data_IF_835204136869
#
_entry.id   IF_835204136869
#
_cell.length_a   1.000
_cell.length_b   1.000
_cell.length_c   1.000
_cell.angle_alpha   90.00
_cell.angle_beta   90.00
_cell.angle_gamma   90.00
#
_symmetry.space_group_name_H-M   'P 1'
#
loop_
_entity.id
_entity.type
_entity.pdbx_description
1 polymer ?
#
# COMPACT_ATOMS: atom_id res chain seq x y z
N UNK A 1 -10.49 -1.79 12.05
CA UNK A 1 -9.23 -1.54 11.53
C UNK A 1 -9.14 -0.11 11.95
N UNK A 2 -8.33 0.21 12.31
CA UNK A 2 -8.09 1.99 12.82
C UNK A 2 -6.66 2.35 11.51
N UNK A 3 -7.47 3.17 11.27
CA UNK A 3 -6.45 4.22 9.91
C UNK A 3 -5.63 5.36 10.73
N UNK A 4 -4.22 5.34 10.42
CA UNK A 4 -3.07 6.52 10.70
C UNK A 4 -2.81 7.01 9.44
N UNK A 5 -2.46 8.00 9.86
CA UNK A 5 -1.01 8.48 8.65
C UNK A 5 0.14 8.40 8.84
N UNK A 6 0.95 7.34 8.13
CA UNK A 6 2.62 6.90 7.59
C UNK A 6 3.54 8.35 6.62
N UNK A 7 4.09 8.26 6.65
CA UNK A 7 5.40 9.37 6.26
C UNK A 7 5.70 8.35 4.93
N UNK A 8 5.45 8.60 3.92
CA UNK A 8 5.71 8.14 2.62
C UNK A 8 7.09 7.55 2.39
N UNK A 9 8.24 8.40 3.49
CA UNK A 9 9.33 7.50 3.03
C UNK A 9 9.87 6.12 3.79
N UNK A 10 8.97 5.60 4.73
CA UNK A 10 8.88 4.91 5.74
C UNK A 10 8.28 3.63 5.29
N UNK A 11 7.45 3.93 3.84
CA UNK A 11 6.48 2.92 3.06
C UNK A 11 7.16 2.36 1.87
N UNK A 12 7.21 1.08 1.97
CA UNK A 12 8.37 0.32 0.83
C UNK A 12 7.22 -0.96 0.40
N UNK A 13 7.33 -0.42 -1.24
CA UNK A 13 6.79 -0.95 -2.16
C UNK A 13 7.32 -2.55 -2.30
N UNK A 14 6.76 -3.54 -2.72
CA UNK A 14 6.96 -4.76 -2.53
C UNK A 14 7.58 -5.40 -4.00
N UNK A 15 6.26 -5.09 -4.85
CA UNK A 15 5.11 -4.82 -6.29
C UNK A 15 5.80 -4.02 -7.07
N UNK A 16 5.96 -4.43 -8.54
CA UNK A 16 6.15 -2.88 -9.14
C UNK A 16 4.62 -2.47 -9.33
N UNK A 17 4.10 -1.30 -10.11
CA UNK A 17 3.31 -0.68 -10.16
C UNK A 17 2.67 -1.02 -11.71
N UNK A 18 1.30 -1.17 -12.20
CA UNK A 18 1.03 -1.30 -13.82
C UNK A 18 0.53 0.44 -14.47
N UNK A 19 1.66 1.44 -14.05
CA UNK A 19 1.69 2.28 -15.02
C UNK A 19 0.31 3.16 -15.56
N UNK A 20 -0.04 2.69 -16.48
CA UNK A 20 -1.19 2.97 -17.43
C UNK A 20 -2.32 2.92 -15.73
N UNK A 21 -2.23 2.12 -14.74
CA UNK A 21 -3.32 2.13 -13.77
C UNK A 21 -3.21 3.13 -12.60
N UNK A 22 -1.63 3.31 -12.56
CA UNK A 22 -1.55 4.88 -11.76
C UNK A 22 -1.95 6.16 -12.65
N UNK A 23 -1.93 6.26 -13.77
CA UNK A 23 -2.40 7.50 -14.33
C UNK A 23 -3.74 7.83 -14.35
N UNK A 24 -4.85 6.53 -14.68
CA UNK A 24 -5.87 6.35 -14.28
C UNK A 24 -6.52 7.04 -12.90
N UNK A 25 -5.74 6.15 -11.89
CA UNK A 25 -5.97 6.32 -10.59
C UNK A 25 -5.59 7.72 -10.33
N UNK A 26 -4.74 8.59 -10.69
CA UNK A 26 -3.97 9.70 -10.54
C UNK A 26 -5.05 10.72 -10.89
N UNK A 27 -5.72 10.35 -11.85
CA UNK A 27 -6.76 11.50 -12.77
C UNK A 27 -8.18 11.37 -11.84
N UNK A 28 -8.33 10.60 -11.17
CA UNK A 28 -9.53 10.36 -10.50
C UNK A 28 -9.51 11.12 -8.64
N UNK A 29 -7.83 10.17 -8.29
CA UNK A 29 -7.37 11.03 -7.07
C UNK A 29 -7.23 12.88 -6.96
N UNK A 30 -7.34 13.30 -8.12
CA UNK A 30 -7.17 14.66 -8.35
C UNK A 30 -8.62 15.21 -8.88
N UNK A 31 -9.46 14.49 -9.12
CA UNK A 31 -10.59 14.75 -9.29
C UNK A 31 -11.53 14.76 -7.78
N UNK A 32 -11.14 13.81 -6.67
CA UNK A 32 -11.83 13.55 -5.45
C UNK A 32 -11.17 14.80 -4.76
N UNK A 33 -9.77 15.24 -5.00
CA UNK A 33 -9.12 16.39 -4.01
C UNK A 33 -8.88 15.11 -3.03
N UNK A 34 -8.92 13.43 -2.86
CA UNK A 34 -8.60 13.21 -1.47
C UNK A 34 -8.00 11.62 -2.27
N UNK A 35 -7.88 11.07 -0.96
CA UNK A 35 -7.50 9.42 -1.08
C UNK A 35 -8.66 9.11 -0.54
N UNK A 36 -9.84 8.20 -0.89
CA UNK A 36 -10.70 7.61 -0.47
C UNK A 36 -10.62 6.10 0.30
N UNK A 37 -9.64 5.63 0.27
CA UNK A 37 -8.90 4.14 0.98
C UNK A 37 -7.33 4.75 1.49
N UNK A 38 -7.77 3.71 2.51
CA UNK A 38 -5.79 3.67 2.91
C UNK A 38 -5.75 2.84 2.25
N UNK A 39 -4.11 2.51 2.32
CA UNK A 39 -3.06 1.93 2.20
C UNK A 39 -3.61 0.58 3.58
N UNK A 40 -2.72 -0.63 2.63
CA UNK A 40 -2.59 -1.49 3.90
C UNK A 40 -1.26 -2.23 4.77
N UNK A 41 -0.52 -2.32 5.24
CA UNK A 41 0.84 -1.75 5.56
C UNK A 41 0.98 -2.71 6.99
N UNK A 42 2.37 -3.36 6.55
CA UNK A 42 3.08 -4.07 7.55
C UNK A 42 3.80 -2.99 8.73
N UNK A 43 3.48 -3.35 9.70
CA UNK A 43 3.60 -2.03 10.77
C UNK A 43 5.27 -2.59 11.20
N UNK A 44 5.99 -3.55 11.03
CA UNK A 44 7.57 -3.63 11.83
C UNK A 44 7.69 -3.64 10.85
N UNK A 45 7.64 -3.44 9.22
CA UNK A 45 8.72 -3.14 8.14
C UNK A 45 8.26 -1.68 7.59
N UNK A 46 7.27 -1.54 7.35
CA UNK A 46 6.72 -0.47 6.63
C UNK A 46 6.05 -1.00 4.78
N UNK A 47 6.02 -1.97 4.57
CA UNK A 47 5.99 -3.32 3.62
C UNK A 47 4.20 -2.70 2.99
N UNK A 48 4.15 -2.02 2.51
CA UNK A 48 2.71 -2.01 1.47
C UNK A 48 2.63 -3.44 1.04
N UNK A 49 1.34 -4.10 1.93
CA UNK A 49 0.57 -5.01 1.60
C UNK A 49 -0.62 -5.01 0.71
N UNK A 50 -1.51 -4.03 0.22
CA UNK A 50 -1.90 -3.04 -0.57
C UNK A 50 -1.75 -1.88 -1.16
N UNK A 51 -2.04 -1.35 -2.28
CA UNK A 51 -2.21 -0.16 -2.48
C UNK A 51 -1.00 0.06 -3.08
N UNK A 52 -0.20 -0.43 -3.99
CA UNK A 52 1.21 0.49 -4.70
C UNK A 52 0.50 1.58 -5.25
N UNK A 53 -0.15 1.29 -6.67
CA UNK A 53 -0.43 2.16 -7.67
C UNK A 53 -0.89 3.62 -6.45
N UNK A 54 -1.52 3.37 -5.46
CA UNK A 54 -1.76 4.64 -4.20
C UNK A 54 -0.51 5.14 -3.98
N UNK A 55 0.24 4.56 -3.49
CA UNK A 55 1.73 4.84 -3.24
C UNK A 55 2.60 5.83 -4.31
N UNK A 56 2.37 5.12 -5.62
CA UNK A 56 3.19 5.82 -6.28
C UNK A 56 2.12 7.16 -6.72
N UNK A 57 1.21 7.69 -6.48
CA UNK A 57 0.55 8.59 -6.81
C UNK A 57 1.22 9.74 -5.65
N UNK A 58 1.11 8.95 -4.57
CA UNK A 58 1.69 10.07 -3.32
C UNK A 58 2.77 10.63 -3.56
N UNK A 59 3.41 9.77 -4.05
CA UNK A 59 5.02 10.08 -4.99
C UNK A 59 5.35 10.98 -5.90
N UNK A 60 4.40 10.89 -6.74
CA UNK A 60 3.97 12.12 -8.17
C UNK A 60 3.26 13.53 -7.65
N UNK A 61 2.83 13.32 -6.93
CA UNK A 61 2.26 14.35 -6.26
C UNK A 61 2.95 14.92 -5.00
N UNK A 62 4.11 14.67 -4.67
CA UNK A 62 4.92 15.20 -3.28
C UNK A 62 4.77 14.57 -1.98
N UNK A 63 3.67 14.11 -2.34
CA UNK A 63 2.44 13.99 -0.67
C UNK A 63 3.71 13.47 0.59
N UNK A 64 3.51 14.28 1.37
CA UNK A 64 5.05 13.83 2.44
C UNK A 64 3.50 12.57 3.42
N UNK A 65 2.49 12.55 3.34
CA UNK A 65 1.85 11.02 4.31
C UNK A 65 0.66 10.30 3.77
N UNK A 66 0.73 9.59 4.12
CA UNK A 66 -0.63 8.52 3.23
C UNK A 66 -1.67 7.80 4.29
N UNK A 67 -2.92 7.92 4.59
CA UNK A 67 -3.24 7.32 5.06
C UNK A 67 -3.49 5.42 4.91
N UNK A 68 -3.29 4.77 6.26
CA UNK A 68 -2.67 3.50 6.42
C UNK A 68 -3.11 2.53 7.15
N UNK A 69 -4.01 1.68 7.04
CA UNK A 69 -4.33 0.33 8.03
C UNK A 69 -2.34 -0.12 8.05
N UNK A 70 -2.28 -0.21 9.53
CA UNK A 70 -1.52 -1.02 9.93
C UNK A 70 -1.63 -2.19 10.62
N UNK A 71 -0.76 -3.31 10.24
CA UNK A 71 -1.19 -4.70 10.70
C UNK A 71 0.27 -5.27 11.40
N UNK A 72 0.40 -6.33 11.77
CA UNK A 72 1.51 -7.18 12.41
C UNK A 72 1.37 -8.74 11.37
N UNK A 73 1.61 -8.38 10.02
CA UNK A 73 2.03 -9.09 8.81
C UNK A 73 2.17 -10.15 8.82
N UNK A 74 3.13 -10.97 9.65
CA UNK A 74 3.23 -12.04 10.18
C UNK A 74 2.76 -12.46 11.12
N UNK A 75 2.31 -12.13 12.47
CA UNK A 75 1.48 -13.02 13.06
C UNK A 75 0.23 -12.31 12.82
N UNK A 76 -0.77 -11.75 11.94
CA UNK A 76 -2.29 -11.65 11.82
C UNK A 76 -2.24 -12.80 10.50
N UNK A 77 -3.06 -13.76 11.87
CA UNK A 77 -3.46 -15.20 11.01
C UNK A 77 -4.88 -14.60 9.70
N UNK A 78 -5.19 -13.55 10.49
CA UNK A 78 -6.38 -12.92 9.66
C UNK A 78 -6.29 -12.75 8.34
N UNK A 79 -5.02 -12.67 7.82
CA UNK A 79 -4.44 -11.80 6.39
C UNK A 79 -4.10 -13.41 5.71
N UNK A 80 -4.90 -14.14 4.69
CA UNK A 80 -4.35 -14.87 3.74
C UNK A 80 -3.61 -14.25 2.55
N UNK A 81 -2.35 -14.96 2.40
CA UNK A 81 -1.84 -14.50 1.55
C UNK A 81 -1.76 -15.60 -0.09
N UNK A 82 -2.01 -15.06 -1.14
CA UNK A 82 -2.02 -16.17 -2.28
C UNK A 82 -1.42 -15.33 -3.73
N UNK A 83 -1.03 -16.28 -4.41
CA UNK A 83 -0.49 -15.73 -5.63
C UNK A 83 -1.60 -15.21 -6.23
N UNK A 84 -1.49 -14.34 -7.24
CA UNK A 84 -2.11 -13.83 -8.25
C UNK A 84 -2.23 -15.09 -9.37
N UNK A 85 -3.34 -14.81 -10.13
CA UNK A 85 -4.07 -16.37 -11.37
C UNK A 85 -2.84 -16.21 -12.57
N UNK A 86 -2.04 -15.11 -12.51
CA UNK A 86 -1.43 -15.02 -13.28
C UNK A 86 0.18 -14.56 -13.13
N UNK A 87 0.26 -15.11 -11.36
CA UNK A 87 1.85 -15.20 -11.42
C UNK A 87 2.44 -16.12 -12.16
N UNK A 88 4.34 -15.75 -12.75
CA UNK A 88 4.68 -17.29 -13.09
C UNK A 88 5.35 -17.50 -11.76
N UNK A 89 5.19 -17.58 -10.19
CA UNK A 89 5.50 -18.08 -9.41
C UNK A 89 4.62 -19.28 -8.71
N UNK A 90 5.48 -20.07 -8.18
CA UNK A 90 4.49 -21.54 -7.89
C UNK A 90 4.50 -21.58 -6.18
N UNK A 91 4.66 -20.88 -6.07
CA UNK A 91 4.84 -20.00 -4.46
C UNK A 91 5.17 -18.73 -4.20
N UNK A 92 4.29 -18.17 -2.86
CA UNK A 92 4.49 -16.88 -1.71
C UNK A 92 4.49 -17.19 -0.61
N UNK A 93 5.51 -16.47 -0.10
CA UNK A 93 5.49 -16.62 1.52
C UNK A 93 5.05 -15.04 1.81
N UNK A 94 4.88 -14.96 3.24
CA UNK A 94 4.92 -13.46 3.93
C UNK A 94 6.15 -12.74 3.97
N UNK A 95 7.18 -13.76 4.29
CA UNK A 95 8.73 -13.26 4.04
C UNK A 95 8.79 -13.28 3.13
N UNK A 96 8.58 -13.90 1.77
CA UNK A 96 9.24 -13.30 0.19
C UNK A 96 8.42 -11.99 0.41
N UNK A 97 7.64 -11.37 0.83
CA UNK A 97 6.82 -10.01 0.31
C UNK A 97 7.37 -8.82 1.35
N UNK A 98 7.55 -9.16 2.42
CA UNK A 98 8.82 -8.87 3.69
C UNK A 98 9.91 -8.51 3.40
N UNK A 99 10.60 -9.19 2.32
CA UNK A 99 12.02 -9.20 1.84
C UNK A 99 12.35 -8.76 0.85
N UNK A 100 11.49 -8.72 -0.30
CA UNK A 100 10.78 -7.27 -1.44
C UNK A 100 10.88 -6.39 -1.06
N UNK A 101 9.81 -5.78 -0.15
CA UNK A 101 9.82 -4.23 0.57
C UNK A 101 11.39 -4.23 1.12
N UNK A 102 11.63 -4.74 2.02
CA UNK A 102 12.91 -4.21 2.53
C UNK A 102 14.30 -3.89 1.61
N UNK A 103 14.45 -4.87 0.86
CA UNK A 103 15.59 -5.06 -0.13
C UNK A 103 15.04 -4.09 -1.53
N UNK A 104 13.96 -3.55 -1.53
CA UNK A 104 13.50 -2.51 -2.80
C UNK A 104 13.43 -3.49 -3.96
N UNK A 105 14.00 -4.66 -4.19
CA UNK A 105 13.73 -5.65 -5.45
C UNK A 105 12.47 -6.24 -5.77
N UNK A 106 11.47 -5.50 -6.20
CA UNK A 106 10.52 -5.55 -6.66
C UNK A 106 9.88 -6.56 -7.60
N UNK A 107 8.57 -7.26 -7.06
CA UNK A 107 8.77 -8.35 -7.85
C UNK A 107 7.73 -7.40 -8.58
N UNK A 108 7.16 -8.52 -10.07
CA UNK A 108 6.11 -8.21 -10.98
C UNK A 108 5.03 -7.89 -10.65
N UNK A 109 4.19 -6.94 -11.16
CA UNK A 109 2.72 -6.41 -11.12
C UNK A 109 1.73 -7.46 -10.93
N UNK A 110 1.09 -7.43 -9.56
CA UNK A 110 0.15 -8.77 -9.57
C UNK A 110 0.62 -10.27 -9.34
N UNK A 111 1.74 -10.18 -8.22
CA UNK A 111 2.41 -10.78 -7.86
C UNK A 111 2.07 -11.69 -6.57
N UNK A 112 1.28 -10.88 -5.64
CA UNK A 112 1.11 -11.05 -4.03
C UNK A 112 -0.95 -10.89 -4.07
N UNK A 113 -1.50 -11.56 -3.33
CA UNK A 113 -3.11 -10.72 -3.05
C UNK A 113 -2.77 -11.53 -1.91
N UNK A 114 -3.16 -10.35 -1.05
CA UNK A 114 -3.67 -10.18 0.16
C UNK A 114 -5.16 -10.16 0.67
N UNK A 115 -5.53 -11.56 1.37
CA UNK A 115 -7.03 -11.45 1.40
C UNK A 115 -7.24 -11.18 2.80
N UNK A 116 -8.27 -9.84 3.66
CA UNK A 116 -8.70 -9.29 4.70
C UNK A 116 -9.75 -10.01 5.15
N UNK A 117 -9.85 -10.71 6.20
CA UNK A 117 -11.38 -11.00 6.59
C UNK A 117 -12.41 -9.92 7.12
N UNK A 118 -11.78 -8.50 6.93
CA UNK A 118 -13.13 -7.40 6.96
C UNK A 118 -12.00 -6.16 5.68
N UNK A 119 -12.59 -5.51 5.14
CA UNK A 119 -12.60 -4.85 4.63
C UNK A 119 -11.87 -3.97 4.51
N UNK A 120 -10.92 -2.77 4.23
CA UNK A 120 -10.26 -1.69 4.63
C UNK A 120 -11.29 -0.65 4.80
N UNK A 121 -11.10 0.27 6.18
CA UNK A 121 -12.51 1.39 6.24
C UNK A 121 -12.79 2.47 5.16
N UNK A 122 -13.46 2.76 4.52
CA UNK A 122 -13.86 4.37 3.78
C UNK A 122 -13.64 4.92 4.64
N UNK A 123 -12.62 6.06 4.07
CA UNK A 123 -11.91 7.66 4.23
C UNK A 123 -12.24 8.22 3.07
N UNK A 124 -12.22 9.76 3.72
CA UNK A 124 -11.73 10.94 2.87
C UNK A 124 -10.57 11.93 3.11
N UNK A 125 -9.35 11.50 3.07
CA UNK A 125 -8.70 12.50 3.59
C UNK A 125 -8.01 13.42 2.61
N UNK A 126 -7.91 14.68 2.46
CA UNK A 126 -7.83 15.35 1.37
C UNK A 126 -6.38 15.49 1.21
N UNK A 127 -6.01 15.99 -0.43
CA UNK A 127 -5.21 15.66 -0.96
C UNK A 127 -3.96 16.82 -0.07
N UNK A 128 -4.68 18.25 0.72
CA UNK A 128 -3.67 19.38 0.67
C UNK A 128 -3.54 19.11 2.48
N UNK A 129 -4.46 18.04 3.38
CA UNK A 129 -3.71 17.08 4.38
C UNK A 129 -2.19 16.13 4.21
N UNK A 130 -2.42 15.59 3.10
CA UNK A 130 -1.63 14.79 2.56
C UNK A 130 0.05 15.44 2.02
N UNK A 131 -0.30 16.81 1.54
CA UNK A 131 1.06 17.79 1.84
C UNK A 131 2.04 18.19 3.34
N UNK A 132 0.87 17.39 3.82
CA UNK A 132 1.80 18.23 5.41
C UNK A 132 1.90 16.72 6.21
N UNK A 133 3.02 16.76 6.44
CA UNK A 133 3.77 15.60 7.56
C UNK A 133 2.67 14.52 8.17
N UNK A 134 3.09 13.63 8.69
CA UNK A 134 2.31 12.75 9.30
C UNK A 134 2.68 13.27 10.88
N UNK A 135 1.67 14.34 11.66
CA UNK A 135 2.08 14.77 12.70
C UNK A 135 2.19 13.56 14.22
N UNK A 136 3.19 13.89 14.29
CA UNK A 136 3.62 12.86 15.39
C UNK A 136 2.55 11.82 16.49
N UNK A 137 2.83 10.85 16.27
CA UNK A 137 2.03 9.55 16.93
C UNK A 137 2.72 10.51 18.65
#
# INVERSE_FOLDING_TARGET
>A
MRVQLMPVEVLKPHEQVIQKKVDQLERMTIRWDAYTKPLLVDGATGTILDGHHRFEIARRLDLQCLPCVVVDYLDDDSITLLLWPNSDRKGITKDDVIQAGLSGDLMPPKTSRHLLSDDLPPISVPLSRLMDPAIGS
#
